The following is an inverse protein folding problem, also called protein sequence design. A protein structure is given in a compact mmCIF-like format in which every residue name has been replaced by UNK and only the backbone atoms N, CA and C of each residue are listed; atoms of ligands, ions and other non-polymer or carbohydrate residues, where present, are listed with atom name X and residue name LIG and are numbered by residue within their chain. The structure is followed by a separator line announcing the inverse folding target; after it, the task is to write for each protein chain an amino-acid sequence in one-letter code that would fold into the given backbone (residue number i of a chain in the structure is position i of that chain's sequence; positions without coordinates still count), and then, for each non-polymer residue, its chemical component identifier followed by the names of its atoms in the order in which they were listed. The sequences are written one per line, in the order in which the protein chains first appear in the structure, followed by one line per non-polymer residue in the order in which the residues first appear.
data_IF_011765811244
#
_entry.id   IF_011765811244
#
_cell.length_a   1.000
_cell.length_b   1.000
_cell.length_c   1.000
_cell.angle_alpha   90.00
_cell.angle_beta   90.00
_cell.angle_gamma   90.00
#
_symmetry.space_group_name_H-M   'P 1'
#
loop_
_entity.id
_entity.type
_entity.pdbx_description
1 polymer ?
#
# COMPACT_ATOMS: atom_id res chain seq x y z
N UNK A 1 -3.03 -5.65 9.84
CA UNK A 1 -3.08 -7.06 8.22
C UNK A 1 -2.87 -6.41 7.11
N UNK A 2 -1.89 -6.33 6.19
CA UNK A 2 -1.64 -5.90 4.87
C UNK A 2 -2.23 -6.77 3.88
N UNK A 3 -3.11 -6.58 3.08
CA UNK A 3 -3.78 -7.94 1.89
C UNK A 3 -3.07 -7.10 0.73
N UNK A 4 -2.56 -7.36 0.04
CA UNK A 4 -1.79 -7.15 -1.33
C UNK A 4 -3.77 -7.24 -2.50
N UNK A 5 -4.60 -6.78 -2.18
CA UNK A 5 -5.75 -8.27 -3.22
C UNK A 5 -5.44 -7.35 -4.65
N UNK A 6 -4.79 -8.17 -5.52
CA UNK A 6 -4.72 -8.20 -6.76
C UNK A 6 -4.96 -9.24 -7.45
N UNK A 7 -6.50 -9.61 -7.38
CA UNK A 7 -8.08 -10.65 -7.46
C UNK A 7 -8.92 -9.82 -8.06
N UNK A 8 -8.92 -9.75 -9.57
CA UNK A 8 -10.03 -9.46 -9.66
C UNK A 8 -11.22 -9.67 -9.50
N UNK A 9 -12.05 -8.42 -8.68
CA UNK A 9 -13.55 -8.83 -7.72
C UNK A 9 -14.63 -9.11 -8.38
N UNK A 10 -14.71 -10.29 -8.98
CA UNK A 10 -15.80 -10.88 -9.42
C UNK A 10 -17.09 -11.09 -7.87
N UNK A 11 -18.03 -11.02 -8.22
CA UNK A 11 -18.79 -11.49 -7.10
C UNK A 11 -18.64 -12.15 -5.91
N UNK A 12 -18.01 -12.89 -6.06
CA UNK A 12 -17.70 -13.96 -4.87
C UNK A 12 -15.79 -13.78 -4.67
N UNK A 13 -15.00 -13.06 -5.60
CA UNK A 13 -13.79 -13.30 -5.48
C UNK A 13 -13.59 -12.57 -3.95
N UNK A 14 -14.23 -11.37 -3.71
CA UNK A 14 -13.33 -11.05 -2.48
C UNK A 14 -14.29 -11.08 -1.19
N UNK A 15 -15.46 -12.21 -1.16
CA UNK A 15 -15.91 -12.56 -0.16
C UNK A 15 -15.40 -13.01 1.08
N UNK A 16 -13.94 -13.89 0.96
CA UNK A 16 -13.53 -14.34 1.71
C UNK A 16 -12.40 -12.99 2.96
N UNK A 17 -12.12 -11.85 2.18
CA UNK A 17 -11.92 -10.20 2.70
C UNK A 17 -12.86 -9.77 3.82
N UNK A 18 -14.04 -9.86 2.98
CA UNK A 18 -15.59 -9.14 3.74
C UNK A 18 -15.93 -9.98 4.85
N UNK A 19 -15.75 -11.10 4.84
CA UNK A 19 -16.09 -12.45 6.17
C UNK A 19 -14.83 -12.02 7.40
N UNK A 20 -13.80 -11.83 6.87
CA UNK A 20 -12.70 -12.51 7.81
C UNK A 20 -12.47 -10.63 8.73
N UNK A 21 -13.13 -9.82 7.54
CA UNK A 21 -13.26 -8.29 8.35
C UNK A 21 -14.37 -8.33 9.77
N UNK A 22 -15.33 -8.53 8.85
CA UNK A 22 -16.54 -8.62 9.89
C UNK A 22 -16.28 -9.77 11.24
N UNK A 23 -15.65 -10.73 10.80
CA UNK A 23 -15.90 -11.78 12.20
C UNK A 23 -14.44 -11.39 13.11
N UNK A 24 -13.48 -9.99 12.59
CA UNK A 24 -12.25 -9.75 13.31
C UNK A 24 -12.17 -8.77 13.48
N UNK A 25 -13.38 -7.70 13.97
CA UNK A 25 -13.21 -6.53 14.22
C UNK A 25 -12.30 -5.66 15.01
N UNK A 26 -11.77 -6.68 15.42
CA UNK A 26 -10.48 -6.10 16.92
C UNK A 26 -9.16 -6.23 15.95
N UNK A 27 -9.05 -6.25 14.18
CA UNK A 27 -8.26 -6.09 13.59
C UNK A 27 -7.96 -4.97 12.87
N UNK A 28 -7.10 -4.61 12.64
CA UNK A 28 -7.39 -3.33 11.02
C UNK A 28 -6.70 -4.67 9.99
N UNK A 29 -7.07 -4.43 8.70
CA UNK A 29 -7.32 -4.79 7.68
C UNK A 29 -6.30 -3.55 6.56
N UNK A 30 -5.43 -3.87 6.51
CA UNK A 30 -5.11 -2.42 5.12
C UNK A 30 -4.83 -2.80 3.80
N UNK A 31 -5.79 -2.94 2.85
CA UNK A 31 -6.04 -3.56 1.76
C UNK A 31 -5.46 -2.85 0.89
N UNK A 32 -4.62 -3.04 -0.38
CA UNK A 32 -3.89 -2.85 -1.25
C UNK A 32 -4.59 -3.09 -2.56
N UNK A 33 -5.56 -2.10 -3.30
CA UNK A 33 -6.39 -2.62 -4.90
C UNK A 33 -5.11 -2.43 -6.35
N UNK A 34 -5.61 -2.70 -6.82
CA UNK A 34 -4.47 -2.18 -8.16
C UNK A 34 -5.16 -2.80 -9.00
N UNK A 35 -6.66 -2.16 -9.86
CA UNK A 35 -6.89 -2.31 -11.20
C UNK A 35 -6.19 -2.65 -12.23
N UNK A 36 -5.22 -1.96 -12.29
CA UNK A 36 -3.98 -2.09 -13.54
C UNK A 36 -2.87 -1.56 -13.58
N UNK A 37 -1.96 -1.62 -12.35
CA UNK A 37 -0.68 -1.13 -12.38
C UNK A 37 -1.14 0.41 -11.50
N UNK A 38 -2.05 0.52 -11.29
CA UNK A 38 -2.57 1.68 -11.16
C UNK A 38 -4.11 2.04 -10.95
N UNK A 39 -4.61 3.15 -10.65
CA UNK A 39 -6.24 3.56 -10.97
C UNK A 39 -6.68 3.19 -12.22
N UNK A 40 -6.11 2.78 -12.93
CA UNK A 40 -6.79 2.42 -14.71
C UNK A 40 -6.74 3.95 -15.49
N UNK A 41 -6.93 4.04 -16.94
CA UNK A 41 -6.84 5.15 -17.53
C UNK A 41 -8.27 6.23 -17.75
N UNK A 42 -9.20 5.72 -16.70
CA UNK A 42 -10.85 5.78 -16.60
C UNK A 42 -10.64 6.92 -15.16
N UNK A 43 -11.56 7.70 -15.01
CA UNK A 43 -11.26 8.78 -13.91
C UNK A 43 -12.09 7.79 -12.93
N UNK A 44 -12.50 6.33 -13.18
CA UNK A 44 -13.50 5.74 -12.23
C UNK A 44 -12.76 4.12 -12.79
N UNK A 45 -12.94 2.78 -11.57
CA UNK A 45 -12.76 1.77 -12.61
C UNK A 45 -14.09 1.46 -12.57
N UNK A 46 -13.81 -0.81 -13.13
CA UNK A 46 -14.81 -0.65 -14.02
C UNK A 46 -16.08 -0.93 -12.39
N UNK A 47 -17.36 -1.47 -13.44
CA UNK A 47 -18.80 -1.88 -12.24
C UNK A 47 -18.37 -3.00 -11.01
N UNK A 48 -17.56 -3.90 -11.61
CA UNK A 48 -16.95 -5.29 -10.56
C UNK A 48 -16.09 -4.22 -9.22
N UNK A 49 -15.30 -3.34 -9.80
CA UNK A 49 -14.44 -3.00 -8.44
C UNK A 49 -15.23 -1.57 -8.05
N UNK A 50 -15.73 -0.64 -8.21
CA UNK A 50 -16.82 0.19 -7.95
C UNK A 50 -17.30 -0.72 -6.77
N UNK A 51 -18.48 -1.72 -7.25
CA UNK A 51 -19.37 -2.59 -6.13
C UNK A 51 -18.56 -2.99 -5.52
N UNK A 52 -17.30 -3.32 -5.41
CA UNK A 52 -16.75 -4.26 -4.17
C UNK A 52 -16.12 -3.61 -3.48
N UNK A 53 -15.55 -2.26 -4.27
CA UNK A 53 -14.74 -0.73 -3.26
C UNK A 53 -15.65 -0.33 -2.78
N UNK A 54 -16.86 0.14 -2.80
CA UNK A 54 -17.94 0.83 -2.11
C UNK A 54 -18.63 -0.18 -0.99
N UNK A 55 -18.20 -1.79 -0.90
CA UNK A 55 -18.36 -2.60 0.25
C UNK A 55 -17.91 -2.16 1.17
N UNK A 56 -16.36 -2.64 0.55
CA UNK A 56 -15.01 -2.49 1.46
C UNK A 56 -15.39 -0.86 2.32
N UNK A 57 -15.57 0.06 1.99
CA UNK A 57 -15.89 1.13 2.28
C UNK A 57 -17.11 1.17 3.13
N UNK A 58 -17.56 0.50 3.43
CA UNK A 58 -18.47 0.03 5.14
C UNK A 58 -17.76 -0.67 5.65
N UNK A 59 -16.50 -1.29 5.61
CA UNK A 59 -16.21 -1.72 6.96
C UNK A 59 -15.03 -0.57 7.45
N UNK A 60 -15.34 -0.40 8.99
CA UNK A 60 -14.43 0.39 9.62
C UNK A 60 -13.39 0.19 9.95
N UNK A 61 -13.25 -1.38 10.20
CA UNK A 61 -11.96 -2.08 10.56
C UNK A 61 -10.74 -1.90 8.95
N UNK A 62 -11.25 -1.50 7.75
CA UNK A 62 -10.28 -2.08 6.79
C UNK A 62 -10.38 -0.38 6.76
N UNK A 63 -8.67 -0.45 6.16
CA UNK A 63 -7.99 0.99 5.11
C UNK A 63 -7.70 0.78 3.82
N UNK A 64 -8.14 0.76 2.64
CA UNK A 64 -8.24 0.94 1.52
C UNK A 64 -6.94 1.78 1.16
N UNK A 65 -6.17 1.12 0.42
CA UNK A 65 -4.66 2.02 -0.30
C UNK A 65 -5.18 1.94 -1.95
N UNK A 66 -4.32 2.72 -2.64
CA UNK A 66 -4.34 3.10 -4.09
C UNK A 66 -2.85 2.32 -4.39
N UNK A 67 -2.71 0.99 -5.24
CA UNK A 67 -1.17 1.25 -5.58
C UNK A 67 -0.55 2.26 -6.76
N UNK A 68 0.29 2.40 -6.57
CA UNK A 68 1.06 3.18 -7.18
C UNK A 68 2.36 2.84 -7.59
N UNK A 69 2.91 2.23 -8.61
CA UNK A 69 4.55 1.83 -8.81
C UNK A 69 5.57 3.12 -9.10
N UNK A 70 6.79 3.36 -8.71
CA UNK A 70 7.87 3.92 -8.78
C UNK A 70 9.08 3.33 -9.55
N UNK A 71 8.94 2.34 -10.36
CA UNK A 71 9.90 1.78 -11.03
C UNK A 71 11.68 2.28 -10.94
N UNK A 72 11.58 2.22 -9.31
CA UNK A 72 12.57 2.48 -8.58
C UNK A 72 13.74 3.37 -8.78
N UNK A 73 12.46 4.60 -8.61
CA UNK A 73 12.64 6.03 -8.94
C UNK A 73 12.78 6.59 -10.15
N UNK A 74 12.66 5.33 -11.43
CA UNK A 74 13.06 6.42 -12.51
C UNK A 74 11.21 6.41 -12.99
N UNK A 75 10.43 6.26 -12.80
CA UNK A 75 8.76 7.24 -13.12
C UNK A 75 8.70 8.55 -12.37
N UNK A 76 8.37 9.32 -13.50
CA UNK A 76 8.33 10.96 -13.09
C UNK A 76 7.22 10.91 -11.86
N UNK A 77 7.52 11.71 -10.96
CA UNK A 77 6.94 11.96 -9.54
C UNK A 77 5.38 12.70 -10.17
N UNK A 78 5.15 13.57 -11.61
CA UNK A 78 4.14 14.09 -12.02
C UNK A 78 3.32 12.61 -12.23
N UNK A 79 3.52 11.90 -12.69
CA UNK A 79 2.75 10.36 -13.27
C UNK A 79 1.98 9.77 -11.84
N UNK A 80 3.16 9.78 -10.95
CA UNK A 80 2.14 9.26 -9.24
C UNK A 80 1.74 10.20 -9.19
N UNK A 81 1.37 11.90 -9.26
CA UNK A 81 0.73 12.35 -8.80
C UNK A 81 -0.60 12.60 -9.14
N UNK A 82 -0.53 11.82 -10.84
CA UNK A 82 -2.05 11.77 -11.67
C UNK A 82 -2.80 10.87 -10.69
N UNK A 83 -2.19 10.00 -10.63
CA UNK A 83 -2.72 8.53 -10.32
C UNK A 83 -3.50 8.48 -8.82
N UNK A 84 -2.52 9.72 -7.91
CA UNK A 84 -3.21 9.77 -6.91
C UNK A 84 -4.14 11.18 -6.56
N UNK A 85 -4.34 12.02 -8.05
CA UNK A 85 -5.20 12.66 -8.24
C UNK A 85 -7.01 11.70 -8.47
N UNK A 86 -6.63 10.41 -9.44
CA UNK A 86 -7.50 9.84 -9.81
C UNK A 86 -8.14 8.75 -8.62
N UNK A 87 -7.56 8.19 -8.11
CA UNK A 87 -7.87 7.54 -6.31
C UNK A 87 -8.77 8.19 -5.88
N UNK A 88 -8.37 10.03 -5.34
CA UNK A 88 -8.84 11.08 -4.92
C UNK A 88 -10.37 10.96 -5.76
N UNK A 89 -10.45 11.18 -6.84
CA UNK A 89 -11.76 11.32 -7.36
C UNK A 89 -12.80 10.24 -7.21
N UNK A 90 -11.81 9.17 -6.88
CA UNK A 90 -13.00 8.05 -6.32
C UNK A 90 -13.78 8.31 -4.93
N UNK A 91 -13.39 8.96 -4.54
CA UNK A 91 -14.22 9.61 -3.30
C UNK A 91 -15.67 10.67 -3.75
N UNK A 92 -15.68 11.03 -5.01
CA UNK A 92 -16.95 11.49 -5.31
C UNK A 92 -17.80 10.46 -5.71
N UNK A 93 -17.24 9.26 -5.97
CA UNK A 93 -18.63 7.74 -6.36
C UNK A 93 -18.71 6.93 -4.84
N UNK A 94 -18.48 7.74 -3.50
CA UNK A 94 -18.62 6.60 -2.17
C UNK A 94 -17.35 5.48 -2.05
N UNK A 95 -16.35 5.97 -2.39
CA UNK A 95 -15.45 4.86 -2.33
C UNK A 95 -14.11 5.61 -1.78
N UNK A 96 -13.87 4.86 -0.39
CA UNK A 96 -13.11 5.44 0.52
C UNK A 96 -11.62 4.97 -0.09
N UNK A 97 -10.41 5.65 -0.36
CA UNK A 97 -9.16 5.78 -0.24
C UNK A 97 -8.36 6.33 1.28
N UNK A 98 -8.13 5.44 1.43
CA UNK A 98 -7.21 5.58 3.29
C UNK A 98 -5.97 6.20 2.81
N UNK A 99 -5.18 6.01 1.46
CA UNK A 99 -4.10 6.30 1.48
C UNK A 99 -3.29 5.59 -0.12
N UNK A 100 -1.79 5.67 -0.22
CA UNK A 100 -1.34 5.05 -0.81
C UNK A 100 -0.12 3.92 -0.26
N UNK A 101 -0.22 2.85 -1.47
CA UNK A 101 0.95 1.91 -1.53
C UNK A 101 1.75 2.60 -2.55
N UNK A 102 3.44 2.72 -1.61
CA UNK A 102 4.43 2.73 -3.16
C UNK A 102 5.22 1.65 -3.29
N UNK A 103 5.21 0.93 -4.66
CA UNK A 103 5.24 0.05 -5.33
C UNK A 103 7.39 0.24 -6.02
N UNK A 104 7.57 -1.05 -5.85
CA UNK A 104 8.70 -0.99 -6.50
C UNK A 104 9.72 0.25 -6.16
N UNK A 105 9.86 0.70 -4.43
CA UNK A 105 10.71 1.75 -4.07
C UNK A 105 12.14 1.66 -4.45
N UNK A 106 12.82 2.18 -4.99
CA UNK A 106 14.19 2.52 -4.69
C UNK A 106 14.85 2.35 -3.44
N UNK A 107 15.83 1.30 -3.20
CA UNK A 107 16.14 1.02 -1.72
C UNK A 107 17.80 2.03 -1.14
N UNK A 108 17.99 2.96 -2.56
CA UNK A 108 19.33 3.50 -1.96
C UNK A 108 18.38 5.28 -1.49
N UNK A 109 19.99 5.94 -0.68
CA UNK A 109 19.18 6.89 -0.45
C UNK A 109 19.59 8.00 -1.60
N UNK A 110 20.06 7.75 -2.51
CA UNK A 110 20.07 9.05 -3.57
C UNK A 110 18.60 8.91 -3.94
N UNK A 111 17.55 8.23 -3.53
CA UNK A 111 16.20 8.94 -3.84
C UNK A 111 15.18 9.57 -3.30
N UNK A 112 15.54 9.58 -1.86
CA UNK A 112 15.31 10.10 -0.25
C UNK A 112 14.10 11.28 -1.20
N UNK A 113 14.69 12.51 -1.49
CA UNK A 113 13.91 13.16 -2.66
C UNK A 113 12.94 13.43 -2.59
N UNK A 114 12.86 12.43 -4.05
CA UNK A 114 12.04 11.55 -4.95
C UNK A 114 10.77 11.13 -4.21
N UNK A 115 11.64 10.35 -3.10
CA UNK A 115 10.26 9.44 -2.38
C UNK A 115 9.55 10.46 -1.17
N UNK A 116 9.89 11.37 -0.96
CA UNK A 116 9.18 12.76 0.38
C UNK A 116 8.71 13.16 -0.59
N UNK A 117 8.65 13.74 -2.26
CA UNK A 117 7.83 14.26 -2.82
C UNK A 117 6.95 13.78 -3.03
N UNK A 118 6.95 12.30 -3.64
CA UNK A 118 5.92 11.78 -4.12
C UNK A 118 4.98 11.46 -2.71
N UNK A 119 5.28 11.17 -1.63
CA UNK A 119 4.81 10.64 0.26
C UNK A 119 4.12 12.10 0.06
N UNK A 120 4.58 13.33 0.31
CA UNK A 120 4.38 14.78 0.59
C UNK A 120 3.06 14.71 -0.23
N UNK A 121 3.07 14.77 -1.88
CA UNK A 121 2.13 15.15 -2.70
C UNK A 121 0.49 14.11 -2.72
N UNK A 122 0.69 12.95 -2.03
CA UNK A 122 -0.08 12.01 -1.97
C UNK A 122 -0.77 12.35 -0.67
N UNK A 123 -0.34 12.62 0.50
CA UNK A 123 -1.00 13.21 1.84
C UNK A 123 -1.75 14.91 1.36
N UNK A 124 -1.05 15.44 0.58
CA UNK A 124 -1.43 16.56 0.37
C UNK A 124 -3.16 16.71 -0.32
N UNK A 125 -2.95 15.32 -1.44
CA UNK A 125 -4.34 15.45 -2.33
C UNK A 125 -5.12 14.68 -1.73
N UNK A 126 -4.62 13.49 -0.77
CA UNK A 126 -5.79 12.51 -0.31
C UNK A 126 -6.40 13.76 0.75
N UNK A 127 -5.88 14.84 1.55
CA UNK A 127 -6.34 15.56 3.02
C UNK A 127 -7.23 14.93 3.92
N UNK A 128 -5.96 14.45 4.55
CA UNK A 128 -6.32 13.71 5.60
C UNK A 128 -5.01 13.49 6.60
N UNK A 129 -5.35 13.91 7.93
CA UNK A 129 -4.06 13.58 8.81
C UNK A 129 -4.11 12.04 9.17
N UNK A 130 -4.64 11.52 8.59
CA UNK A 130 -4.66 10.23 9.04
C UNK A 130 -4.54 9.16 7.60
N UNK A 131 -3.76 9.95 6.36
CA UNK A 131 -3.44 9.04 5.06
C UNK A 131 -2.41 8.11 5.60
N UNK A 132 -2.42 7.01 4.97
CA UNK A 132 -1.30 5.45 5.29
C UNK A 132 -0.41 5.66 4.17
N UNK A 133 0.60 6.00 3.86
CA UNK A 133 1.42 5.18 2.89
C UNK A 133 2.13 4.76 3.60
N UNK A 134 2.61 3.60 2.64
CA UNK A 134 3.14 1.90 2.83
C UNK A 134 3.97 2.15 1.13
N UNK A 135 5.51 2.04 1.65
CA UNK A 135 6.44 1.90 0.84
C UNK A 135 6.98 0.35 0.85
N UNK A 136 7.11 -0.33 -0.86
CA UNK A 136 7.44 -1.47 -1.31
C UNK A 136 8.52 -1.54 -2.00
N UNK A 137 10.20 -1.65 -1.01
CA UNK A 137 10.97 -2.59 -1.73
C UNK A 137 11.49 -3.83 -1.60
N UNK A 138 10.47 -4.32 -0.71
CA UNK A 138 10.42 -5.62 -0.85
C UNK A 138 11.51 -6.16 0.07
N UNK A 139 12.66 -5.80 0.54
CA UNK A 139 13.69 -5.40 1.82
C UNK A 139 13.76 -4.94 2.05
N UNK A 140 15.00 -4.77 3.14
CA UNK A 140 15.61 -3.74 4.15
C UNK A 140 16.47 -2.48 3.53
N UNK A 141 15.67 -1.64 3.70
CA UNK A 141 16.50 -0.26 3.20
C UNK A 141 16.49 0.55 4.36
N UNK A 142 17.35 1.97 4.11
CA UNK A 142 17.79 2.66 4.70
C UNK A 142 16.64 3.49 6.13
N UNK A 143 16.94 3.52 7.08
CA UNK A 143 16.11 4.03 8.20
C UNK A 143 15.87 5.02 7.87
N UNK A 144 15.94 5.78 6.83
CA UNK A 144 15.45 7.35 6.92
C UNK A 144 14.20 7.21 5.66
N UNK A 145 13.98 6.49 5.45
CA UNK A 145 12.90 5.89 4.75
C UNK A 145 11.46 5.82 5.57
N UNK A 146 12.06 5.47 7.21
CA UNK A 146 10.75 5.61 7.52
C UNK A 146 10.06 6.78 8.51
N UNK A 147 10.89 8.13 7.57
CA UNK A 147 10.44 9.33 8.82
C UNK A 147 9.19 9.94 7.18
N UNK A 148 9.27 9.27 5.96
CA UNK A 148 8.25 9.58 4.94
C UNK A 148 7.10 8.41 4.56
N UNK A 149 7.28 7.51 5.08
CA UNK A 149 5.81 6.24 5.05
C UNK A 149 5.59 6.11 6.42
N UNK A 150 4.41 5.81 6.30
CA UNK A 150 3.87 4.87 8.12
C UNK A 150 4.67 3.56 7.90
N UNK A 151 4.31 2.86 7.00
CA UNK A 151 5.43 1.26 6.74
C UNK A 151 5.84 1.20 5.94
N UNK A 152 6.95 0.20 5.83
CA UNK A 152 7.72 -0.25 5.31
C UNK A 152 7.40 -1.91 5.03
N UNK A 153 7.28 -1.91 3.61
CA UNK A 153 7.53 -3.74 3.44
C UNK A 153 8.89 -4.33 3.39
N UNK A 154 9.65 -4.58 4.35
CA UNK A 154 11.28 -4.89 4.36
C UNK A 154 11.17 -6.28 3.91
N UNK A 155 10.15 -7.28 3.31
CA UNK A 155 10.61 -8.57 2.96
C UNK A 155 9.50 -8.84 2.50
N UNK A 156 9.84 -9.55 1.39
CA UNK A 156 8.82 -9.88 0.12
C UNK A 156 9.38 -11.03 -0.87
N UNK A 157 9.15 -12.25 -0.05
CA UNK A 157 9.71 -13.22 -0.92
C UNK A 157 9.09 -14.78 -0.64
N UNK A 158 9.63 -15.75 -1.08
CA UNK A 158 9.27 -16.84 -0.16
C UNK A 158 9.24 -17.33 0.96
N UNK A 159 8.05 -18.29 1.93
CA UNK A 159 8.12 -18.10 3.34
C UNK A 159 9.35 -18.53 3.65
N UNK A 160 9.93 -19.95 3.17
CA UNK A 160 10.92 -20.37 3.37
C UNK A 160 12.00 -19.54 3.75
N UNK A 161 12.53 -18.32 3.63
CA UNK A 161 13.64 -17.05 3.35
C UNK A 161 13.13 -16.39 3.91
N UNK A 162 12.29 -16.66 4.90
CA UNK A 162 11.75 -15.66 5.95
C UNK A 162 12.88 -15.95 7.68
N UNK A 163 13.58 -16.91 7.89
CA UNK A 163 14.46 -17.11 8.82
C UNK A 163 15.86 -17.38 7.93
N UNK A 164 16.18 -16.29 7.55
CA UNK A 164 17.05 -16.76 6.31
C UNK A 164 18.43 -15.13 7.41
N UNK A 165 19.68 -15.88 7.58
CA UNK A 165 20.48 -15.09 8.21
C UNK A 165 20.99 -13.76 7.93
N UNK A 166 20.22 -13.24 6.11
CA UNK A 166 19.78 -11.73 6.09
C UNK A 166 19.02 -11.26 7.08
N UNK A 167 18.02 -11.62 6.66
CA UNK A 167 16.77 -11.37 7.87
C UNK A 167 16.64 -11.24 8.98
N UNK A 168 17.32 -12.35 9.29
CA UNK A 168 17.39 -11.92 11.14
C UNK A 168 18.57 -10.93 11.52
N UNK A 169 19.71 -10.82 10.97
CA UNK A 169 20.41 -9.96 10.60
C UNK A 169 20.36 -8.68 11.28
N UNK A 170 18.86 -8.51 9.71
CA UNK A 170 18.52 -6.77 9.46
C UNK A 170 17.53 -6.67 10.73
N UNK A 171 16.91 -7.76 11.53
CA UNK A 171 15.71 -7.41 12.44
C UNK A 171 16.79 -7.15 13.68
N UNK A 172 17.95 -7.95 13.74
CA UNK A 172 18.85 -7.55 14.69
C UNK A 172 18.87 -6.05 15.03
N UNK A 173 19.68 -5.70 13.66
CA UNK A 173 20.24 -4.07 13.38
C UNK A 173 18.50 -2.91 13.50
N UNK A 174 17.72 -3.61 13.39
CA UNK A 174 16.32 -2.45 12.77
C UNK A 174 16.09 -2.48 14.52
N UNK A 175 15.42 -0.91 15.26
CA UNK A 175 15.51 -0.90 16.18
C UNK A 175 13.53 -0.99 16.56
N UNK A 176 13.29 -1.70 17.69
CA UNK A 176 12.17 -2.03 17.88
C UNK A 176 10.77 -1.22 17.24
N UNK A 177 11.06 0.10 17.18
CA UNK A 177 10.00 1.62 16.85
C UNK A 177 9.72 1.14 15.78
N UNK A 178 11.17 0.97 14.66
CA UNK A 178 10.71 0.77 13.26
C UNK A 178 10.62 -0.67 12.96
N UNK A 179 11.10 -2.15 13.77
CA UNK A 179 10.25 -2.94 13.51
C UNK A 179 8.64 -3.22 13.44
N UNK A 180 7.99 -2.31 14.40
CA UNK A 180 6.58 -2.30 14.33
C UNK A 180 5.72 -1.60 13.37
N UNK A 181 6.41 -1.22 12.69
CA UNK A 181 6.32 -0.27 11.34
C UNK A 181 6.80 -1.10 10.04
N UNK A 182 7.93 -2.21 9.92
CA UNK A 182 7.92 -3.22 9.00
C UNK A 182 7.01 -3.99 8.94
N UNK A 183 6.37 -4.06 7.51
CA UNK A 183 5.61 -5.38 7.00
C UNK A 183 6.63 -6.37 6.61
N UNK A 184 6.14 -7.77 6.49
CA UNK A 184 6.73 -8.94 5.96
C UNK A 184 5.28 -9.62 4.92
N UNK A 185 5.43 -9.79 3.50
CA UNK A 185 4.64 -10.63 2.49
C UNK A 185 5.54 -11.85 2.45
N UNK A 186 5.34 -12.62 3.39
CA UNK A 186 5.53 -14.21 2.53
C UNK A 186 4.97 -14.94 2.00
N UNK A 187 5.19 -15.70 0.94
CA UNK A 187 4.43 -16.17 -0.10
C UNK A 187 4.93 -17.59 -0.25
N UNK A 188 4.24 -18.32 -0.80
CA UNK A 188 5.10 -19.95 -1.36
C UNK A 188 5.59 -19.65 -2.82
#
# INVERSE_FOLDING_TARGET
VLVPLYIYPTAESWEPLFSSARLHTGLDFVVVVNPNNGPGCHPTPDDNYMTALQRLSQLPNVKVLGYIYCSYGNRPSAEAEKEVRVYHGWTDQGIRIDGIFFDEVPPGLEHLDYMADISTTARTILLGLLVVIVYNPGIFTNREFYSLADFIVVFENQAAEWDSDYVRANLVALPAALRARSIAIAHS
#
